data_IF_620078964798
#
_entry.id   IF_620078964798
#
_cell.length_a   1.000
_cell.length_b   1.000
_cell.length_c   1.000
_cell.angle_alpha   90.00
_cell.angle_beta   90.00
_cell.angle_gamma   90.00
#
_symmetry.space_group_name_H-M   'P 1'
#
loop_
_entity.id
_entity.type
_entity.pdbx_description
1 polymer ?
#
# COMPACT_ATOMS: atom_id res chain seq x y z
N UNK A 1 36.42 -2.85 10.86
CA UNK A 1 35.37 -1.63 10.26
C UNK A 1 34.46 -1.90 8.87
N UNK A 2 33.62 -2.37 9.11
CA UNK A 2 32.29 -2.11 7.51
C UNK A 2 32.42 -0.49 7.66
N UNK A 3 32.91 -0.35 6.21
CA UNK A 3 32.80 0.89 5.98
C UNK A 3 31.32 1.04 5.63
N UNK A 4 30.99 2.41 6.30
CA UNK A 4 29.72 3.11 5.89
C UNK A 4 29.11 3.25 4.95
N UNK A 5 29.65 2.78 3.66
CA UNK A 5 29.26 2.71 2.07
C UNK A 5 28.69 0.90 2.34
N UNK A 6 29.89 0.29 2.80
CA UNK A 6 29.16 -1.34 2.56
C UNK A 6 27.96 -1.55 3.39
N UNK A 7 27.95 -0.84 5.12
CA UNK A 7 26.05 -0.70 5.48
C UNK A 7 24.83 -0.36 4.49
N UNK A 8 25.39 0.73 3.74
CA UNK A 8 24.63 1.21 2.92
C UNK A 8 24.07 0.50 1.75
N UNK A 9 24.94 0.19 1.62
CA UNK A 9 24.88 -1.19 0.22
C UNK A 9 23.88 -2.09 0.83
N UNK A 10 24.17 -2.64 2.00
CA UNK A 10 23.48 -3.81 2.58
C UNK A 10 21.88 -3.67 2.98
N UNK A 11 22.24 -2.26 3.63
CA UNK A 11 20.68 -2.05 3.38
C UNK A 11 19.78 -2.08 2.37
N UNK A 12 19.98 -1.43 1.73
CA UNK A 12 19.77 -1.46 0.15
C UNK A 12 19.01 -2.14 -0.69
N UNK A 13 20.44 -3.14 -0.09
CA UNK A 13 20.00 -4.92 -0.77
C UNK A 13 18.23 -5.45 0.02
N UNK A 14 19.04 -5.18 1.12
CA UNK A 14 18.05 -6.13 2.21
C UNK A 14 16.49 -5.29 1.84
N UNK A 15 16.37 -4.20 2.02
CA UNK A 15 14.83 -3.24 1.08
C UNK A 15 14.43 -3.54 -0.32
N UNK A 16 15.51 -3.68 -1.08
CA UNK A 16 15.40 -4.40 -2.25
C UNK A 16 14.66 -5.87 -2.48
N UNK A 17 15.19 -6.52 -1.43
CA UNK A 17 14.77 -8.29 -1.65
C UNK A 17 13.31 -7.95 -0.96
N UNK A 18 13.10 -7.21 -0.04
CA UNK A 18 11.79 -7.09 1.05
C UNK A 18 10.95 -6.71 0.36
N UNK A 19 10.81 -5.73 -0.51
CA UNK A 19 10.07 -4.90 -2.10
C UNK A 19 9.71 -5.83 -3.43
N UNK A 20 10.72 -6.87 -3.06
CA UNK A 20 10.10 -7.70 -4.23
C UNK A 20 9.71 -9.11 -3.84
N UNK A 21 9.76 -9.62 -2.43
CA UNK A 21 8.99 -10.88 -1.86
C UNK A 21 7.96 -10.06 -2.05
N UNK A 22 7.42 -8.65 -1.45
CA UNK A 22 6.28 -8.24 -1.16
C UNK A 22 5.66 -8.09 -2.63
N UNK A 23 6.52 -8.26 -3.36
CA UNK A 23 5.95 -7.70 -5.06
C UNK A 23 5.73 -5.80 -5.14
N UNK A 24 5.78 -5.14 -4.73
CA UNK A 24 5.50 -3.60 -4.11
C UNK A 24 6.82 -2.94 -5.11
N UNK A 25 8.12 -3.68 -5.64
CA UNK A 25 8.63 -3.19 -6.58
C UNK A 25 8.56 -3.26 -8.08
N UNK A 26 6.72 -3.70 -8.57
CA UNK A 26 6.32 -3.93 -9.51
C UNK A 26 4.96 -2.80 -9.24
N UNK A 27 5.50 -2.09 -8.16
CA UNK A 27 4.39 -0.32 -8.25
C UNK A 27 4.97 0.68 -8.65
N UNK A 28 4.21 1.30 -9.56
CA UNK A 28 4.60 2.58 -9.50
C UNK A 28 4.18 3.59 -8.49
N UNK A 29 5.05 4.93 -9.08
CA UNK A 29 4.81 6.08 -7.71
C UNK A 29 3.08 6.42 -7.36
N UNK A 30 2.43 6.59 -8.35
CA UNK A 30 0.61 6.70 -7.25
C UNK A 30 0.48 5.33 -6.74
N UNK A 31 0.47 3.64 -6.95
CA UNK A 31 0.68 2.89 -6.85
C UNK A 31 1.19 2.79 -5.02
N UNK A 32 1.91 2.76 -5.06
CA UNK A 32 3.20 3.19 -3.76
C UNK A 32 2.61 3.81 -2.51
N UNK A 33 2.35 5.20 -3.81
CA UNK A 33 1.64 6.24 -2.43
C UNK A 33 -0.10 5.97 -2.04
N UNK A 34 -0.73 5.17 -2.86
CA UNK A 34 -1.63 4.61 -2.04
C UNK A 34 -1.83 3.14 -1.53
N UNK A 35 -1.00 2.52 -1.77
CA UNK A 35 -0.49 1.55 -0.68
C UNK A 35 0.18 1.97 0.65
N UNK A 36 1.04 2.40 0.43
CA UNK A 36 1.45 3.29 1.69
C UNK A 36 0.59 4.45 2.93
N UNK A 37 -0.81 4.65 1.66
CA UNK A 37 -1.72 5.40 2.81
C UNK A 37 -2.61 4.50 3.57
N UNK A 38 -3.09 3.37 2.72
CA UNK A 38 -3.39 2.35 3.79
C UNK A 38 -2.52 1.43 4.66
N UNK A 39 -1.44 1.53 4.36
CA UNK A 39 -0.72 0.83 5.59
C UNK A 39 -0.46 2.10 7.07
N UNK A 40 -0.42 3.11 6.47
CA UNK A 40 -0.20 4.57 7.38
C UNK A 40 -1.69 4.58 8.28
N UNK A 41 -2.61 3.92 7.69
CA UNK A 41 -4.20 4.10 8.19
C UNK A 41 -4.31 3.19 9.22
N UNK A 42 -4.38 1.98 8.68
CA UNK A 42 -3.99 0.65 9.37
C UNK A 42 -3.33 0.94 10.52
N UNK A 43 -1.97 1.07 10.81
CA UNK A 43 -1.25 1.32 11.62
C UNK A 43 -1.87 2.81 12.92
N UNK A 44 -2.49 3.42 12.40
CA UNK A 44 -3.54 4.42 13.50
C UNK A 44 -4.75 3.85 13.80
N UNK A 45 -5.55 2.69 12.69
CA UNK A 45 -6.76 2.72 13.39
C UNK A 45 -6.92 1.65 12.52
N UNK A 46 -8.12 0.61 13.14
CA UNK A 46 -8.40 -0.98 12.84
C UNK A 46 -9.12 -0.34 11.57
N UNK A 47 -9.24 0.07 10.98
CA UNK A 47 -10.33 0.25 9.63
C UNK A 47 -9.88 1.19 8.62
N UNK A 48 -9.82 0.77 7.55
CA UNK A 48 -9.27 1.70 6.33
C UNK A 48 -10.34 1.79 5.45
N UNK A 49 -11.09 2.94 4.96
CA UNK A 49 -11.74 3.19 4.37
C UNK A 49 -12.00 3.31 2.73
N UNK A 50 -12.09 3.80 1.49
CA UNK A 50 -11.84 4.06 0.09
C UNK A 50 -11.54 5.26 0.59
N UNK A 51 -12.39 6.21 1.30
CA UNK A 51 -12.17 7.52 1.77
C UNK A 51 -11.35 8.09 2.15
N UNK A 52 -10.74 7.60 3.26
CA UNK A 52 -9.43 7.85 3.75
C UNK A 52 -8.29 7.31 2.70
N UNK A 53 -8.18 6.95 1.97
CA UNK A 53 -7.33 6.73 0.82
C UNK A 53 -7.29 7.58 -0.16
N UNK A 54 -8.62 8.05 -0.36
CA UNK A 54 -8.77 9.09 -1.19
C UNK A 54 -8.13 10.33 -0.65
N UNK A 55 -8.57 10.85 0.35
CA UNK A 55 -7.82 12.00 0.97
C UNK A 55 -6.19 12.19 1.31
N UNK A 56 -6.13 11.06 2.10
CA UNK A 56 -4.51 10.46 2.48
C UNK A 56 -3.78 11.21 0.73
N UNK A 57 -3.86 10.31 -0.08
CA UNK A 57 -3.09 9.84 -1.54
C UNK A 57 -3.01 11.48 -1.83
N UNK A 58 -4.38 11.95 -2.12
CA UNK A 58 -4.80 13.10 -2.93
C UNK A 58 -4.76 12.95 -4.61
N UNK A 59 -5.05 11.58 -4.32
CA UNK A 59 -5.03 11.07 -5.83
C UNK A 59 -6.47 11.39 -6.49
N UNK A 60 -7.18 11.22 -7.31
CA UNK A 60 -8.38 11.00 -8.60
C UNK A 60 -9.01 9.42 -7.52
N UNK A 61 -10.54 9.55 -7.15
CA UNK A 61 -11.47 8.39 -7.24
C UNK A 61 -10.79 7.52 -8.18
N UNK A 62 -10.82 7.69 -9.38
CA UNK A 62 -10.44 6.97 -10.61
C UNK A 62 -9.45 6.16 -10.60
N UNK A 63 -8.56 6.71 -9.84
CA UNK A 63 -7.02 6.53 -9.69
C UNK A 63 -6.61 5.40 -8.90
N UNK A 64 -7.59 5.80 -7.12
CA UNK A 64 -7.84 5.24 -6.33
C UNK A 64 -8.29 3.71 -6.86
N UNK A 65 -9.37 3.41 -7.28
CA UNK A 65 -10.26 2.15 -7.61
C UNK A 65 -9.34 1.27 -8.42
N UNK A 66 -8.57 1.67 -9.68
CA UNK A 66 -8.16 1.31 -10.49
C UNK A 66 -6.57 0.67 -9.93
N UNK A 67 -6.02 1.29 -9.16
CA UNK A 67 -5.01 0.87 -7.94
C UNK A 67 -5.63 0.07 -6.87
N UNK A 68 -6.59 0.02 -6.00
CA UNK A 68 -6.68 -0.74 -5.26
C UNK A 68 -7.33 -2.51 -6.11
N UNK A 69 -7.93 -1.97 -7.23
CA UNK A 69 -8.30 -3.45 -8.29
C UNK A 69 -6.84 -4.23 -8.04
N UNK A 70 -5.76 -3.72 -9.13
CA UNK A 70 -4.50 -4.11 -8.96
C UNK A 70 -3.60 -4.65 -7.38
N UNK A 71 -4.06 -4.01 -6.61
CA UNK A 71 -3.42 -4.38 -5.62
C UNK A 71 -3.90 -5.84 -4.75
N UNK A 72 -5.29 -6.09 -5.23
CA UNK A 72 -5.79 -7.29 -4.67
C UNK A 72 -5.53 -7.85 -6.04
N UNK A 73 -5.43 -8.03 -7.22
CA UNK A 73 -5.14 -9.12 -8.45
C UNK A 73 -3.71 -9.38 -7.69
N UNK A 74 -3.00 -8.89 -7.42
CA UNK A 74 -1.44 -9.44 -6.80
C UNK A 74 -1.58 -10.01 -5.26
N UNK A 75 -2.49 -10.03 -4.97
CA UNK A 75 -2.70 -10.42 -3.47
C UNK A 75 -1.92 -9.77 -2.46
N UNK A 76 -2.33 -8.14 -2.37
CA UNK A 76 -1.57 -7.31 -1.75
C UNK A 76 -2.64 -7.05 -0.84
N UNK A 77 -3.70 -6.71 -1.04
CA UNK A 77 -4.70 -6.68 -0.40
C UNK A 77 -5.88 -7.59 -0.82
N UNK A 78 -7.27 -6.73 0.43
CA UNK A 78 -8.20 -7.40 -0.03
C UNK A 78 -9.41 -6.17 0.60
N UNK A 79 -10.56 -6.09 -0.34
CA UNK A 79 -11.69 -5.21 0.37
C UNK A 79 -13.27 -5.88 0.40
N UNK A 80 -13.75 -5.17 0.65
CA UNK A 80 -15.47 -5.60 1.08
C UNK A 80 -16.20 -4.51 1.00
N UNK A 81 -17.78 -4.86 0.42
CA UNK A 81 -18.17 -3.19 0.75
C UNK A 81 -18.63 -3.05 2.27
N UNK A 82 -18.40 -1.78 2.96
CA UNK A 82 -19.21 -1.68 4.17
C UNK A 82 -20.43 -2.26 4.36
N UNK A 83 -20.61 -2.41 5.63
CA UNK A 83 -21.73 -3.16 5.94
C UNK A 83 -22.37 -1.68 6.40
N UNK A 84 -22.42 -0.23 6.67
CA UNK A 84 -22.47 0.80 7.07
C UNK A 84 -23.10 1.50 6.37
N UNK A 85 -22.15 2.10 4.88
CA UNK A 85 -21.92 2.95 4.17
C UNK A 85 -21.59 1.84 2.68
N UNK A 86 -22.62 1.14 2.06
CA UNK A 86 -22.60 0.42 0.98
C UNK A 86 -21.70 1.41 -0.54
N UNK A 87 -21.16 2.80 -0.05
CA UNK A 87 -20.67 3.59 -1.52
C UNK A 87 -18.98 3.46 -0.94
N UNK A 88 -18.75 2.91 0.20
CA UNK A 88 -17.42 2.52 1.21
C UNK A 88 -16.91 1.49 0.60
N UNK A 89 -15.70 1.10 0.19
CA UNK A 89 -15.32 -0.39 0.70
C UNK A 89 -14.02 0.18 1.77
N UNK A 90 -14.19 -1.13 2.62
CA UNK A 90 -13.43 -1.06 3.43
C UNK A 90 -12.13 -2.63 3.04
N UNK A 91 -11.07 -1.78 3.09
CA UNK A 91 -10.21 -2.31 2.79
C UNK A 91 -8.88 -2.47 3.97
N UNK A 92 -8.27 -3.73 3.54
CA UNK A 92 -7.19 -4.39 4.64
C UNK A 92 -6.20 -5.28 3.63
N UNK A 93 -5.31 -5.25 4.59
CA UNK A 93 -3.77 -5.70 4.29
C UNK A 93 -4.01 -7.32 4.36
N UNK A 94 -3.51 -7.85 2.67
CA UNK A 94 -3.41 -9.41 3.19
C UNK A 94 -1.62 -9.69 3.57
N UNK A 95 -0.89 -9.28 4.50
CA UNK A 95 0.25 -9.81 5.17
C UNK A 95 0.44 -10.73 6.13
#
# INVERSE_FOLDING_TARGET
MKSFKADLMEAVSLISNIERDLKINTLNANEKIIFYSILLKEKKSKECIISDVIHASKLSRSTVFKTLKKLQDINLISFKQSSIDKRELLINVNL
#
